data_IF_530872651405
#
_entry.id   IF_530872651405
#
_cell.length_a   1.000
_cell.length_b   1.000
_cell.length_c   1.000
_cell.angle_alpha   90.00
_cell.angle_beta   90.00
_cell.angle_gamma   90.00
#
_symmetry.space_group_name_H-M   'P 1'
#
loop_
_entity.id
_entity.type
_entity.pdbx_description
1 polymer ?
#
# COMPACT_ATOMS: atom_id res chain seq x y z
N UNK A 1 18.03 0.22 1.68
CA UNK A 1 17.70 -0.50 2.73
C UNK A 1 18.28 -0.42 3.89
N UNK A 2 19.32 -1.38 3.72
CA UNK A 2 20.05 -1.75 5.12
C UNK A 2 20.65 -0.71 5.83
N UNK A 3 21.26 0.50 4.95
CA UNK A 3 21.94 1.35 5.51
C UNK A 3 21.02 2.45 6.26
N UNK A 4 19.86 2.88 6.14
CA UNK A 4 18.72 3.59 6.24
C UNK A 4 18.25 3.18 7.42
N UNK A 5 18.50 1.75 7.89
CA UNK A 5 17.81 0.95 8.72
C UNK A 5 18.87 1.02 9.65
N UNK A 6 20.03 0.83 9.58
CA UNK A 6 21.40 1.04 10.57
C UNK A 6 21.51 2.40 11.23
N UNK A 7 21.08 3.38 10.21
CA UNK A 7 21.21 4.97 10.55
C UNK A 7 20.01 5.16 11.54
N UNK A 8 18.99 5.24 11.19
CA UNK A 8 17.61 4.78 12.16
C UNK A 8 17.65 4.41 13.69
N UNK A 9 18.11 3.02 13.54
CA UNK A 9 19.04 2.27 14.91
C UNK A 9 20.07 2.69 15.22
N UNK A 10 20.77 3.46 14.96
CA UNK A 10 22.02 4.12 15.46
C UNK A 10 21.84 5.63 16.63
N UNK A 11 20.84 6.20 15.75
CA UNK A 11 19.83 6.98 16.07
C UNK A 11 18.88 7.11 17.63
N UNK A 12 18.36 6.30 17.53
CA UNK A 12 17.75 5.47 18.25
C UNK A 12 18.58 4.77 19.54
N UNK A 13 19.79 4.57 19.20
CA UNK A 13 20.29 3.93 20.40
C UNK A 13 20.95 5.04 20.90
N UNK A 14 21.88 5.90 20.07
CA UNK A 14 22.42 6.77 20.69
C UNK A 14 21.95 8.40 21.06
N UNK A 15 20.48 8.35 21.31
CA UNK A 15 19.64 8.84 22.16
C UNK A 15 18.35 8.59 23.11
N UNK A 16 19.08 7.32 23.58
CA UNK A 16 18.50 6.45 24.14
C UNK A 16 16.17 6.08 24.44
N UNK A 17 16.44 6.53 22.97
CA UNK A 17 15.05 6.25 22.59
C UNK A 17 14.74 4.87 21.89
N UNK A 18 13.53 4.57 22.81
CA UNK A 18 13.17 2.92 22.80
C UNK A 18 12.31 2.61 21.15
N UNK A 19 12.98 1.63 20.72
CA UNK A 19 12.20 1.10 19.25
C UNK A 19 11.05 0.13 20.42
N UNK A 20 9.53 0.49 19.89
CA UNK A 20 8.51 -0.38 20.80
C UNK A 20 7.91 -1.48 19.70
N UNK A 21 8.10 -1.23 18.53
CA UNK A 21 7.33 -1.71 17.01
C UNK A 21 8.57 -1.68 15.38
N UNK A 22 8.11 -2.59 14.79
CA UNK A 22 8.38 -2.21 13.24
C UNK A 22 7.74 -2.07 12.30
N UNK A 23 7.07 -0.84 11.60
CA UNK A 23 5.98 -1.18 10.67
C UNK A 23 6.42 -1.31 9.47
N UNK A 24 5.68 -2.27 8.70
CA UNK A 24 6.45 -2.41 7.37
C UNK A 24 5.34 -2.96 6.07
N UNK A 25 5.34 -2.68 5.29
CA UNK A 25 4.20 -2.18 4.07
C UNK A 25 4.48 -4.02 3.76
N UNK A 26 2.94 -4.33 3.98
CA UNK A 26 3.24 -6.12 3.45
C UNK A 26 2.21 -6.09 2.18
N UNK A 27 2.44 -5.73 1.72
CA UNK A 27 1.50 -5.69 -0.01
C UNK A 27 0.22 -5.66 0.03
N UNK A 28 -0.04 -5.22 -1.77
CA UNK A 28 0.61 -5.57 -2.81
C UNK A 28 1.53 -5.08 -3.01
N UNK A 29 2.27 -5.61 -3.60
CA UNK A 29 3.63 -4.87 -4.40
C UNK A 29 4.67 -5.48 -5.14
N UNK A 30 6.04 -5.04 -5.48
CA UNK A 30 7.06 -5.89 -5.89
C UNK A 30 7.24 -6.99 -5.16
N UNK A 31 7.29 -8.44 -5.79
CA UNK A 31 7.58 -9.14 -5.09
C UNK A 31 8.84 -9.78 -4.25
N UNK A 32 9.52 -9.35 -5.09
CA UNK A 32 11.03 -8.81 -4.17
C UNK A 32 11.33 -7.72 -3.27
N UNK A 33 11.01 -7.16 -3.22
CA UNK A 33 10.83 -5.63 -2.71
C UNK A 33 9.37 -6.30 -1.33
N UNK A 34 8.85 -6.77 -1.18
CA UNK A 34 8.46 -7.55 0.16
C UNK A 34 8.51 -8.23 0.56
N UNK A 35 9.38 -9.35 0.18
CA UNK A 35 10.75 -10.25 0.79
C UNK A 35 11.70 -9.64 1.62
N UNK A 36 12.39 -8.56 0.82
CA UNK A 36 13.35 -7.99 1.11
C UNK A 36 12.98 -7.16 2.39
N UNK A 37 11.89 -6.24 2.11
CA UNK A 37 11.21 -5.32 3.30
C UNK A 37 10.88 -6.11 4.85
N UNK A 38 9.78 -7.05 4.25
CA UNK A 38 9.44 -8.25 5.38
C UNK A 38 10.42 -8.58 6.43
N UNK A 39 11.61 -9.65 5.67
CA UNK A 39 12.91 -10.00 6.24
C UNK A 39 13.63 -9.12 7.14
N UNK A 40 13.63 -7.88 6.54
CA UNK A 40 14.66 -7.40 7.05
C UNK A 40 13.74 -6.90 8.00
N UNK A 41 12.53 -6.47 8.39
CA UNK A 41 11.71 -6.20 9.69
C UNK A 41 11.39 -7.03 10.71
N UNK A 42 11.59 -8.15 10.02
CA UNK A 42 11.44 -9.85 10.93
C UNK A 42 12.68 -9.52 11.51
N UNK A 43 13.99 -9.38 10.84
CA UNK A 43 15.35 -9.67 11.67
C UNK A 43 15.03 -8.66 12.72
N UNK A 44 14.95 -7.17 13.00
CA UNK A 44 14.83 -6.32 13.70
C UNK A 44 14.04 -6.98 14.70
N UNK A 45 12.53 -6.91 14.63
CA UNK A 45 11.79 -7.13 15.47
C UNK A 45 12.49 -8.30 16.42
N UNK A 46 13.03 -9.66 15.71
CA UNK A 46 13.56 -10.34 16.16
C UNK A 46 15.18 -10.01 17.44
N UNK A 47 15.50 -9.29 16.45
CA UNK A 47 17.10 -9.07 17.41
C UNK A 47 16.79 -8.37 18.42
N UNK A 48 15.65 -7.51 18.75
CA UNK A 48 15.56 -6.49 19.53
C UNK A 48 14.29 -7.07 20.49
N UNK A 49 13.67 -7.46 20.28
CA UNK A 49 12.49 -8.44 21.06
C UNK A 49 11.02 -7.32 20.73
N UNK A 50 11.03 -6.34 19.60
CA UNK A 50 10.01 -5.71 19.58
C UNK A 50 8.90 -6.60 18.59
N UNK A 51 7.67 -5.29 18.37
CA UNK A 51 6.78 -5.89 17.67
C UNK A 51 6.39 -5.76 16.26
N UNK A 52 5.91 -6.82 15.47
CA UNK A 52 5.96 -6.60 13.72
C UNK A 52 4.42 -5.75 13.90
N UNK A 53 4.37 -4.81 12.53
CA UNK A 53 3.19 -4.34 12.21
C UNK A 53 2.99 -5.02 10.69
N UNK A 54 2.05 -4.75 10.42
CA UNK A 54 1.81 -4.69 9.14
C UNK A 54 0.67 -3.77 8.44
N UNK A 55 1.08 -3.48 7.18
CA UNK A 55 0.41 -2.32 6.91
C UNK A 55 0.05 -2.20 5.39
N UNK A 56 -1.00 -2.33 5.29
CA UNK A 56 -1.78 -2.61 3.65
C UNK A 56 -1.28 -1.61 3.02
N UNK A 57 -0.40 -1.71 1.94
CA UNK A 57 0.12 -1.06 0.88
C UNK A 57 -0.95 0.16 -0.14
N UNK A 58 -2.04 -0.61 0.01
CA UNK A 58 -3.04 0.33 -0.41
C UNK A 58 -3.56 1.58 0.16
N UNK A 59 -3.84 1.04 1.25
CA UNK A 59 -4.21 1.75 2.83
C UNK A 59 -2.91 2.85 2.97
N UNK A 60 -2.02 2.41 2.99
CA UNK A 60 -0.86 3.75 3.40
C UNK A 60 -0.95 5.04 2.16
N UNK A 61 -0.99 4.43 0.51
CA UNK A 61 -1.53 5.14 -0.37
C UNK A 61 -2.36 6.13 0.16
N UNK A 62 -3.93 5.94 0.77
CA UNK A 62 -4.95 6.54 0.86
C UNK A 62 -4.29 7.79 1.63
N UNK A 63 -3.45 7.27 3.04
CA UNK A 63 -3.73 8.21 4.05
C UNK A 63 -3.07 9.62 3.32
N UNK A 64 -2.19 10.23 2.48
CA UNK A 64 -2.02 11.36 1.82
C UNK A 64 -3.59 12.20 1.57
N UNK A 65 -3.50 11.53 0.34
CA UNK A 65 -4.94 11.50 0.12
C UNK A 65 -6.13 12.14 1.05
N UNK A 66 -6.40 11.41 1.79
CA UNK A 66 -7.42 11.96 2.94
C UNK A 66 -6.56 12.67 3.76
N UNK A 67 -5.89 13.02 3.90
CA UNK A 67 -5.29 14.52 4.89
C UNK A 67 -5.09 15.26 3.96
N UNK A 68 -5.14 15.63 2.46
CA UNK A 68 -4.80 16.09 1.74
C UNK A 68 -6.19 16.96 1.76
N UNK A 69 -6.47 17.94 0.30
CA UNK A 69 -7.71 18.39 -0.07
C UNK A 69 -8.66 17.99 -0.61
N UNK A 70 -8.09 17.25 -1.11
CA UNK A 70 -9.07 15.67 -1.49
C UNK A 70 -9.66 14.75 -0.72
N UNK A 71 -10.47 13.80 -0.82
CA UNK A 71 -11.93 14.20 -1.67
C UNK A 71 -12.65 15.52 -0.36
N UNK A 72 -13.18 15.96 -1.17
CA UNK A 72 -14.11 16.96 -1.01
C UNK A 72 -15.41 17.09 -0.13
N UNK A 73 -15.93 16.08 -1.33
CA UNK A 73 -17.44 15.21 -1.16
C UNK A 73 -17.52 13.91 0.11
N UNK A 74 -18.72 14.29 1.18
CA UNK A 74 -18.49 13.38 2.38
C UNK A 74 -18.39 11.96 1.45
N UNK A 75 -19.09 11.37 0.77
CA UNK A 75 -19.42 10.02 0.34
C UNK A 75 -18.50 9.91 -0.44
N UNK A 76 -17.59 10.33 -0.95
CA UNK A 76 -16.40 9.91 -2.02
C UNK A 76 -16.17 9.21 -1.95
N UNK A 77 -15.65 7.97 -2.81
CA UNK A 77 -14.68 6.89 -2.55
C UNK A 77 -13.05 7.03 -3.35
N UNK A 78 -12.43 6.47 -2.66
CA UNK A 78 -10.96 6.39 -2.98
C UNK A 78 -10.71 5.40 -4.05
N UNK A 79 -9.57 4.93 -4.59
CA UNK A 79 -9.37 4.20 -5.25
C UNK A 79 -7.17 4.19 -5.62
N UNK A 80 -7.03 3.60 -4.93
CA UNK A 80 -5.79 3.40 -4.70
C UNK A 80 -5.45 2.33 -5.84
N UNK A 81 -4.26 2.73 -6.61
CA UNK A 81 -3.95 1.75 -7.84
C UNK A 81 -2.38 1.76 -7.66
N UNK A 82 -1.99 0.05 -8.09
CA UNK A 82 -0.55 -0.22 -8.04
C UNK A 82 -0.31 -0.83 -9.24
N UNK A 83 0.37 -0.34 -10.40
CA UNK A 83 0.62 -1.03 -11.64
C UNK A 83 0.88 -1.96 -11.59
N UNK A 84 -0.13 -2.92 -12.49
CA UNK A 84 0.35 -4.58 -12.43
C UNK A 84 0.81 -4.89 -13.84
N UNK A 85 1.15 -3.72 -14.48
CA UNK A 85 1.78 -3.54 -15.90
C UNK A 85 0.26 -3.91 -16.91
N UNK A 86 1.05 -3.18 -18.34
CA UNK A 86 -0.52 -3.67 -19.47
C UNK A 86 -1.61 -2.32 -18.56
N UNK A 87 -2.92 -2.81 -19.08
CA UNK A 87 -4.15 -2.66 -18.13
C UNK A 87 -4.39 -2.62 -17.21
N UNK A 88 -3.63 -3.93 -16.49
CA UNK A 88 -3.48 -3.86 -14.92
C UNK A 88 -3.53 -3.66 -14.03
N UNK A 89 -3.79 -3.24 -12.82
CA UNK A 89 -3.74 -2.60 -11.82
C UNK A 89 -4.41 -3.60 -10.45
N UNK A 90 -3.22 -3.60 -9.30
CA UNK A 90 -3.69 -4.07 -8.43
C UNK A 90 -4.63 -2.75 -7.42
N UNK A 91 -6.04 -2.92 -7.03
CA UNK A 91 -6.79 -1.92 -6.38
C UNK A 91 -7.71 -1.91 -5.41
N UNK A 92 -8.70 -1.38 -4.86
CA UNK A 92 -9.29 -1.79 -3.85
C UNK A 92 -10.26 -0.36 -3.91
N UNK A 93 -11.34 -0.44 -3.30
CA UNK A 93 -12.11 0.38 -3.01
C UNK A 93 -12.87 0.68 -1.63
N UNK A 94 -12.30 1.67 -1.47
CA UNK A 94 -12.53 2.13 0.00
C UNK A 94 -13.38 3.49 0.27
N UNK A 95 -13.76 3.44 1.68
CA UNK A 95 -14.64 4.97 1.68
C UNK A 95 -13.75 5.95 2.28
N UNK A 96 -13.78 7.05 2.68
CA UNK A 96 -13.13 8.18 3.81
C UNK A 96 -12.66 7.96 5.20
N UNK A 97 -13.43 6.43 5.65
CA UNK A 97 -13.08 5.96 6.88
C UNK A 97 -11.63 4.85 6.71
N UNK A 98 -11.99 4.40 5.43
CA UNK A 98 -10.79 3.33 5.31
C UNK A 98 -11.62 1.97 5.27
N UNK A 99 -12.60 2.36 5.37
CA UNK A 99 -13.33 0.92 5.11
C UNK A 99 -13.50 0.09 4.02
N UNK A 100 -13.42 -0.99 3.88
CA UNK A 100 -13.66 -1.80 2.71
C UNK A 100 -14.86 -1.55 1.62
N UNK A 101 -15.04 -1.09 0.61
CA UNK A 101 -16.24 -1.09 -0.10
C UNK A 101 -16.20 -2.36 -1.08
N UNK A 102 -15.01 -2.10 -1.72
CA UNK A 102 -14.59 -3.27 -2.35
C UNK A 102 -13.63 -3.56 -2.20
N UNK A 103 -12.86 -5.49 -2.20
CA UNK A 103 -11.83 -5.86 -1.55
C UNK A 103 -10.89 -5.42 -2.81
N UNK A 104 -9.77 -6.07 -2.52
CA UNK A 104 -8.21 -5.77 -3.37
C UNK A 104 -8.63 -6.75 -4.46
N UNK A 105 -8.55 -6.24 -5.43
CA UNK A 105 -8.72 -7.33 -6.94
C UNK A 105 -7.19 -7.16 -7.92
N UNK A 106 -7.21 -7.99 -8.78
CA UNK A 106 -6.01 -7.37 -9.99
C UNK A 106 -7.11 -6.94 -11.02
N UNK A 107 -7.34 -6.08 -11.17
CA UNK A 107 -8.37 -5.08 -12.22
C UNK A 107 -7.91 -5.03 -13.58
N UNK A 108 -8.55 -5.74 -14.51
CA UNK A 108 -7.88 -5.42 -16.18
C UNK A 108 -8.96 -4.13 -16.23
N UNK A 109 -8.31 -3.22 -16.56
CA UNK A 109 -9.31 -2.20 -16.06
C UNK A 109 -9.70 -1.25 -17.82
N UNK A 110 -11.18 -1.57 -17.87
CA UNK A 110 -11.89 -1.17 -19.14
C UNK A 110 -12.81 0.07 -18.58
N UNK A 111 -13.77 0.29 -19.27
CA UNK A 111 -14.80 1.70 -19.51
C UNK A 111 -15.88 1.54 -18.80
N UNK A 112 -15.63 0.16 -17.98
CA UNK A 112 -17.30 -0.60 -17.64
C UNK A 112 -16.97 -1.04 -16.05
N UNK A 113 -15.35 -0.99 -15.60
CA UNK A 113 -14.84 -1.54 -14.36
C UNK A 113 -15.61 -1.06 -13.62
N UNK A 114 -15.25 0.49 -12.99
CA UNK A 114 -15.72 1.19 -11.73
C UNK A 114 -16.86 1.93 -12.14
N UNK A 115 -17.86 1.70 -13.14
CA UNK A 115 -18.93 2.28 -13.80
C UNK A 115 -20.32 2.35 -12.15
N UNK A 116 -20.16 1.31 -11.58
CA UNK A 116 -21.43 1.02 -10.23
C UNK A 116 -20.95 2.04 -9.07
N UNK A 117 -19.91 2.21 -9.24
CA UNK A 117 -18.99 3.76 -8.16
C UNK A 117 -19.55 4.56 -8.28
N UNK A 118 -18.92 5.20 -9.92
CA UNK A 118 -19.06 6.55 -10.40
C UNK A 118 -20.64 6.83 -11.02
N UNK A 119 -21.22 5.67 -11.07
CA UNK A 119 -23.08 6.51 -11.33
C UNK A 119 -23.27 7.10 -10.20
N UNK A 120 -22.61 6.98 -8.90
CA UNK A 120 -22.84 6.93 -7.54
C UNK A 120 -22.62 8.31 -6.94
N UNK A 121 -21.13 7.90 -7.01
CA UNK A 121 -20.12 8.51 -6.27
C UNK A 121 -19.05 9.62 -6.99
N UNK A 122 -18.02 10.49 -6.54
CA UNK A 122 -17.14 10.81 -6.81
C UNK A 122 -16.41 9.89 -6.06
N UNK A 123 -14.94 9.69 -6.94
CA UNK A 123 -13.97 8.49 -7.13
C UNK A 123 -12.73 9.15 -7.90
N UNK A 124 -12.25 8.97 -6.25
CA UNK A 124 -10.28 9.53 -6.49
C UNK A 124 -9.69 8.33 -6.61
N UNK A 125 -8.85 8.47 -7.85
CA UNK A 125 -7.94 7.42 -8.44
C UNK A 125 -6.38 8.01 -8.08
N UNK A 126 -5.21 7.15 -8.05
CA UNK A 126 -4.48 8.16 -7.25
C UNK A 126 -3.71 6.51 -7.39
N UNK A 127 -2.17 6.66 -7.08
CA UNK A 127 -1.23 6.02 -7.26
C UNK A 127 -0.72 5.44 -8.75
N UNK A 128 0.77 4.84 -9.04
CA UNK A 128 1.55 4.59 -9.93
C UNK A 128 0.47 3.81 -11.32
N UNK A 129 -0.09 3.11 -10.67
CA UNK A 129 -1.46 2.56 -12.02
C UNK A 129 -2.88 3.41 -11.98
N UNK A 130 -2.95 4.55 -11.82
CA UNK A 130 -4.43 5.52 -12.15
C UNK A 130 -3.84 6.08 -12.69
N UNK A 131 -3.13 7.29 -13.24
CA UNK A 131 -2.52 7.73 -14.87
C UNK A 131 -3.07 7.37 -16.25
N UNK A 132 -2.55 5.85 -16.29
CA UNK A 132 -3.27 5.01 -17.46
C UNK A 132 -4.31 4.71 -17.32
N UNK A 133 -4.82 4.27 -16.39
CA UNK A 133 -6.58 3.80 -16.37
C UNK A 133 -7.47 5.25 -16.96
N UNK A 134 -7.24 6.32 -16.65
CA UNK A 134 -7.58 7.88 -16.92
C UNK A 134 -8.40 7.95 -18.15
N UNK A 135 -7.64 7.39 -19.39
CA UNK A 135 -7.93 7.57 -20.60
C UNK A 135 -9.01 6.55 -20.49
N UNK A 136 -8.97 5.72 -20.25
CA UNK A 136 -10.12 4.44 -19.94
C UNK A 136 -11.73 4.58 -19.29
N UNK A 137 -11.06 5.07 -18.07
CA UNK A 137 -12.58 5.73 -17.06
C UNK A 137 -12.48 7.26 -17.24
N UNK A 138 -13.57 7.21 -18.78
CA UNK A 138 -14.28 8.57 -19.12
C UNK A 138 -14.93 8.78 -17.97
N UNK A 139 -15.10 9.48 -17.21
CA UNK A 139 -16.55 9.92 -16.14
C UNK A 139 -16.59 10.71 -15.76
N UNK A 140 -17.28 11.70 -15.59
CA UNK A 140 -17.89 13.14 -15.06
C UNK A 140 -17.47 13.06 -13.33
N UNK A 141 -17.26 12.00 -12.54
CA UNK A 141 -17.24 11.93 -11.20
C UNK A 141 -15.64 10.74 -11.33
N UNK A 142 -14.99 10.63 -12.17
CA UNK A 142 -13.86 10.06 -11.86
C UNK A 142 -12.38 11.02 -11.79
N UNK A 143 -11.64 11.46 -10.64
CA UNK A 143 -11.07 12.32 -10.43
C UNK A 143 -9.51 11.30 -10.48
N UNK A 144 -8.74 11.96 -10.82
CA UNK A 144 -7.13 11.73 -10.92
C UNK A 144 -6.33 12.35 -9.66
N UNK A 145 -5.81 11.82 -8.58
CA UNK A 145 -4.84 12.76 -7.71
C UNK A 145 -3.45 12.13 -8.38
N UNK A 146 -2.59 12.85 -8.17
CA UNK A 146 -1.25 12.57 -9.25
C UNK A 146 -0.20 13.02 -7.66
N UNK A 147 0.68 12.06 -8.01
CA UNK A 147 2.13 12.16 -7.14
C UNK A 147 1.79 11.41 -6.13
N UNK A 148 0.95 10.40 -5.79
CA UNK A 148 0.84 9.82 -4.84
C UNK A 148 1.70 8.60 -4.56
N UNK A 149 2.69 8.41 -3.95
CA UNK A 149 3.32 6.92 -3.69
C UNK A 149 3.32 6.19 -3.05
N UNK A 150 3.32 4.98 -2.82
CA UNK A 150 3.81 4.37 -1.05
C UNK A 150 4.82 4.50 -0.47
N UNK A 151 5.43 5.45 0.28
CA UNK A 151 5.71 6.01 0.68
C UNK A 151 5.96 5.61 2.30
N UNK A 152 7.14 5.28 3.25
CA UNK A 152 7.12 4.95 4.98
C UNK A 152 6.35 5.77 5.61
N UNK A 153 6.70 6.82 5.27
CA UNK A 153 6.46 8.64 6.25
C UNK A 153 4.72 8.34 6.23
N UNK A 154 3.92 7.77 5.12
CA UNK A 154 2.62 7.53 5.43
C UNK A 154 2.18 6.40 6.00
N UNK A 155 3.25 5.27 6.54
CA UNK A 155 2.59 4.16 7.64
C UNK A 155 2.33 4.76 9.42
N UNK A 156 2.86 6.01 9.21
CA UNK A 156 2.85 6.06 11.15
C UNK A 156 1.46 6.59 11.66
N UNK A 157 0.58 6.85 10.57
CA UNK A 157 -1.35 6.94 11.43
C UNK A 157 -1.65 5.80 11.62
N UNK A 158 -1.53 4.53 10.68
CA UNK A 158 -2.17 3.32 10.75
C UNK A 158 -1.04 2.13 11.45
N UNK A 159 -0.06 2.29 11.51
CA UNK A 159 0.99 2.00 12.45
C UNK A 159 0.73 1.99 14.33
N UNK A 160 0.33 3.47 14.34
CA UNK A 160 -0.26 4.13 15.30
C UNK A 160 -1.28 2.87 15.97
N UNK A 161 -2.40 3.88 14.80
CA UNK A 161 -3.31 3.47 15.15
C UNK A 161 -3.69 1.58 15.40
N UNK A 162 -3.05 1.02 14.91
CA UNK A 162 -2.47 -0.72 14.81
C UNK A 162 -1.94 -1.00 16.34
N UNK A 163 -1.10 -0.57 16.71
CA UNK A 163 -0.48 -0.46 17.84
C UNK A 163 -1.02 -0.22 19.24
N UNK A 164 -2.03 0.89 18.62
CA UNK A 164 -2.41 1.33 19.91
C UNK A 164 -4.11 0.07 20.39
N UNK A 165 -4.47 -0.40 19.04
CA UNK A 165 -5.03 -1.99 19.03
C UNK A 165 -5.12 -2.99 19.28
N UNK A 166 -3.63 -3.58 19.25
CA UNK A 166 -2.52 -4.59 19.81
C UNK A 166 -2.64 -5.32 18.50
N UNK A 167 -2.61 -5.02 17.44
CA UNK A 167 -2.67 -5.35 16.01
C UNK A 167 -1.28 -5.60 16.14
N UNK A 168 -0.39 -7.01 16.16
CA UNK A 168 0.54 -7.30 16.20
C UNK A 168 0.83 -9.09 14.79
N UNK A 169 1.84 -8.97 14.57
CA UNK A 169 1.97 -10.01 13.27
C UNK A 169 3.03 -10.90 13.91
N UNK A 170 2.81 -11.98 13.86
CA UNK A 170 3.82 -13.32 14.22
C UNK A 170 5.00 -13.50 13.61
N UNK A 171 6.16 -12.88 14.13
CA UNK A 171 7.69 -12.57 13.52
C UNK A 171 7.33 -13.49 12.88
N UNK A 172 7.45 -15.20 12.92
CA UNK A 172 8.38 -16.44 12.63
C UNK A 172 7.31 -16.57 11.82
N UNK A 173 5.91 -16.57 11.50
CA UNK A 173 5.03 -16.67 10.94
C UNK A 173 4.55 -15.88 9.54
N UNK A 174 4.78 -14.88 10.16
CA UNK A 174 4.19 -13.56 9.11
C UNK A 174 4.69 -13.71 7.38
N UNK A 175 4.05 -13.17 6.82
CA UNK A 175 4.97 -13.53 5.38
C UNK A 175 3.57 -12.40 4.44
N UNK A 176 4.64 -11.90 3.54
CA UNK A 176 3.64 -10.54 2.54
C UNK A 176 2.48 -10.99 1.69
N UNK A 177 1.49 -10.00 1.71
CA UNK A 177 0.47 -10.29 0.97
C UNK A 177 0.91 -10.32 -0.41
N UNK A 178 0.48 -12.06 -1.37
CA UNK A 178 1.09 -11.67 -2.50
C UNK A 178 -0.14 -11.89 -3.25
N UNK A 179 -1.01 -10.80 -3.85
CA UNK A 179 -2.27 -10.74 -4.47
C UNK A 179 -2.17 -11.91 -5.71
N UNK A 180 -0.68 -12.09 -6.45
CA UNK A 180 -0.87 -13.32 -7.39
C UNK A 180 0.38 -13.87 -7.14
N UNK A 181 0.35 -15.09 -8.04
CA UNK A 181 1.34 -16.16 -7.71
C UNK A 181 2.73 -16.01 -8.15
N UNK A 182 3.74 -15.98 -7.84
CA UNK A 182 5.09 -15.68 -8.39
C UNK A 182 5.45 -16.51 -10.01
N UNK A 183 5.23 -15.93 -10.85
CA UNK A 183 5.36 -16.49 -12.16
C UNK A 183 6.62 -16.40 -12.83
N UNK A 184 7.99 -17.59 -12.71
CA UNK A 184 9.00 -17.26 -12.67
C UNK A 184 9.27 -17.27 -14.81
N UNK A 185 9.42 -15.99 -15.13
CA UNK A 185 9.87 -16.15 -16.63
C UNK A 185 11.25 -17.19 -17.10
N UNK A 186 11.05 -17.96 -18.08
CA UNK A 186 12.37 -18.85 -18.54
C UNK A 186 13.00 -17.67 -19.16
N UNK A 187 14.45 -17.71 -18.99
CA UNK A 187 14.83 -16.81 -19.86
C UNK A 187 14.75 -17.40 -21.20
N UNK A 188 14.97 -16.36 -22.10
CA UNK A 188 15.04 -16.29 -23.35
C UNK A 188 16.46 -17.05 -24.06
N UNK A 189 16.32 -18.26 -24.67
CA UNK A 189 17.84 -18.93 -24.93
C UNK A 189 18.56 -17.96 -25.18
N UNK A 190 19.60 -17.11 -25.45
CA UNK A 190 20.73 -16.83 -25.73
C UNK A 190 21.09 -17.80 -27.17
N UNK A 191 20.57 -17.70 -28.00
CA UNK A 191 21.69 -18.23 -29.38
C UNK A 191 22.67 -17.42 -29.77
#
# INVERSE_FOLDING_TARGET
LGVFVDEALDFLDSHGLPLEAVAVSCGPGSYTGLRIGVSMAKGICYGRGVKLIAVPTLELMAVPVLLGEHPEEEDALIVPMLDARRMEVYAEVLDRALKVVRPIQADIVDADTYKEYLDQHHVYFFGNGAAKCMETINHPNAHLVEGIEPLAKNMAPLAEKRFVEGKFEDVAYFVPFYLKDFVAKMPKKLL
#
